data_IF_492715198103
#
_entry.id   IF_492715198103
#
_cell.length_a   1.000
_cell.length_b   1.000
_cell.length_c   1.000
_cell.angle_alpha   90.00
_cell.angle_beta   90.00
_cell.angle_gamma   90.00
#
_symmetry.space_group_name_H-M   'P 1'
#
loop_
_entity.id
_entity.type
_entity.pdbx_description
1 polymer ?
#
# COMPACT_ATOMS: atom_id res chain seq x y z
N UNK A 1 0.69 11.59 -10.73
CA UNK A 1 2.10 11.09 -10.65
C UNK A 1 2.18 11.58 -9.47
N UNK A 2 3.49 11.00 -8.15
CA UNK A 2 3.80 11.82 -7.27
C UNK A 2 4.28 13.18 -7.16
N UNK A 3 3.81 13.67 -6.41
CA UNK A 3 5.18 14.90 -6.31
C UNK A 3 6.40 14.40 -5.44
N UNK A 4 7.67 14.11 -6.19
CA UNK A 4 8.92 13.65 -5.58
C UNK A 4 9.19 15.37 -5.11
N UNK A 5 10.77 14.79 -3.92
CA UNK A 5 11.20 16.10 -3.86
C UNK A 5 12.57 15.37 -2.49
N UNK A 6 13.49 15.45 -3.26
CA UNK A 6 14.48 15.60 -2.31
C UNK A 6 15.69 16.40 -2.06
N UNK A 7 16.05 16.12 -1.02
CA UNK A 7 16.76 17.41 -0.27
C UNK A 7 18.31 16.71 0.26
N UNK A 8 19.08 17.06 -0.57
CA UNK A 8 20.44 16.80 -0.35
C UNK A 8 21.42 17.67 -0.95
N UNK A 9 22.62 17.42 0.16
CA UNK A 9 23.89 18.24 0.10
C UNK A 9 24.75 18.99 -1.17
N UNK A 10 24.33 17.05 -2.09
CA UNK A 10 25.41 17.11 -3.27
C UNK A 10 23.87 16.78 -4.68
N UNK A 11 24.05 18.31 -5.24
CA UNK A 11 23.58 18.19 -6.46
C UNK A 11 23.26 16.39 -7.72
N UNK A 12 24.68 15.91 -7.64
CA UNK A 12 24.52 14.93 -8.27
C UNK A 12 23.43 13.84 -7.42
N UNK A 13 24.14 13.36 -6.69
CA UNK A 13 22.94 12.27 -5.31
C UNK A 13 21.68 13.01 -5.81
N UNK A 14 21.19 14.54 -5.64
CA UNK A 14 19.52 14.35 -5.70
C UNK A 14 19.11 14.13 -6.83
N UNK A 15 19.91 13.97 -8.04
CA UNK A 15 19.44 13.76 -9.19
C UNK A 15 19.12 12.24 -9.69
N UNK A 16 20.41 11.61 -8.63
CA UNK A 16 20.12 10.31 -8.80
C UNK A 16 18.89 9.72 -7.93
N UNK A 17 18.80 10.33 -6.54
CA UNK A 17 17.64 9.83 -5.87
C UNK A 17 16.41 9.98 -6.62
N UNK A 18 16.15 11.70 -6.95
CA UNK A 18 14.71 11.56 -7.78
C UNK A 18 14.65 10.52 -9.01
N UNK A 19 15.59 10.33 -9.60
CA UNK A 19 15.40 9.32 -10.57
C UNK A 19 14.98 7.61 -10.00
N UNK A 20 15.71 7.26 -8.94
CA UNK A 20 15.82 5.71 -8.34
C UNK A 20 14.23 6.03 -7.70
N UNK A 21 13.92 6.75 -6.43
CA UNK A 21 12.05 7.26 -6.61
C UNK A 21 11.26 6.73 -7.69
N UNK A 22 11.40 8.04 -8.65
CA UNK A 22 10.74 7.39 -9.81
C UNK A 22 10.88 6.15 -10.32
N UNK A 23 11.91 5.48 -10.59
CA UNK A 23 11.83 3.95 -10.90
C UNK A 23 11.43 3.24 -10.08
N UNK A 24 11.69 3.27 -9.43
CA UNK A 24 11.03 2.66 -8.12
C UNK A 24 9.39 2.57 -7.74
N UNK A 25 8.88 3.62 -7.70
CA UNK A 25 7.45 3.97 -8.05
C UNK A 25 6.90 3.66 -9.14
N UNK A 26 7.87 3.27 -10.28
CA UNK A 26 7.16 2.98 -11.36
C UNK A 26 7.09 1.54 -11.48
N UNK A 27 8.11 0.36 -10.99
CA UNK A 27 8.20 -0.81 -11.34
C UNK A 27 7.22 -1.27 -9.86
N UNK A 28 6.83 -0.61 -9.12
CA UNK A 28 6.38 -0.88 -7.85
C UNK A 28 4.22 -0.24 -8.08
N UNK A 29 3.95 0.12 -9.19
CA UNK A 29 3.10 0.72 -9.55
C UNK A 29 2.53 1.44 -8.79
N UNK A 30 3.27 2.62 -7.92
CA UNK A 30 2.58 3.16 -6.27
C UNK A 30 2.45 4.45 -7.06
N UNK A 31 3.06 5.11 -8.51
CA UNK A 31 2.85 6.30 -8.44
C UNK A 31 1.62 6.91 -8.92
N UNK A 32 0.28 6.46 -8.81
CA UNK A 32 -1.06 6.83 -8.66
C UNK A 32 -1.09 6.82 -7.38
N UNK A 33 -0.97 6.25 -6.71
CA UNK A 33 -1.37 5.71 -5.02
C UNK A 33 -0.66 6.64 -3.86
N UNK A 34 0.21 7.26 -4.01
CA UNK A 34 0.90 8.18 -3.76
C UNK A 34 0.84 9.71 -3.46
N UNK A 35 0.70 11.00 -2.91
CA UNK A 35 0.76 11.83 -3.24
C UNK A 35 1.77 13.08 -3.30
N UNK A 36 2.86 12.70 -2.32
CA UNK A 36 4.13 13.10 -2.19
C UNK A 36 5.10 11.76 -1.74
N UNK A 37 6.47 11.84 -2.23
CA UNK A 37 7.54 11.10 -2.11
C UNK A 37 8.65 11.95 -1.00
N UNK A 38 9.29 12.35 -0.07
CA UNK A 38 10.21 13.39 0.09
C UNK A 38 11.18 12.13 0.79
N UNK A 39 12.44 12.72 0.36
CA UNK A 39 13.89 12.38 0.81
C UNK A 39 14.86 12.97 1.36
N UNK A 40 15.03 12.75 2.29
CA UNK A 40 16.75 13.50 2.97
C UNK A 40 17.38 13.04 3.09
N UNK A 41 18.42 13.76 2.61
CA UNK A 41 20.06 12.65 2.38
C UNK A 41 20.96 13.29 3.37
N UNK A 42 21.55 12.69 4.65
CA UNK A 42 22.36 13.19 4.68
C UNK A 42 23.64 12.43 4.85
N UNK A 43 24.69 12.97 3.83
CA UNK A 43 25.93 12.61 3.55
C UNK A 43 27.51 12.17 4.54
N UNK A 44 27.25 13.61 5.57
CA UNK A 44 27.95 14.09 6.47
C UNK A 44 27.79 12.64 7.69
N UNK A 45 26.74 12.73 7.71
CA UNK A 45 26.66 11.95 9.11
C UNK A 45 25.17 10.73 8.02
N UNK A 46 25.50 9.52 7.87
CA UNK A 46 25.40 8.57 7.04
C UNK A 46 23.86 8.30 7.49
N UNK A 47 22.72 9.24 6.94
CA UNK A 47 21.65 8.56 7.60
C UNK A 47 20.67 9.09 6.31
N UNK A 48 19.70 9.10 6.10
CA UNK A 48 18.22 8.73 5.55
C UNK A 48 16.95 9.13 5.48
N UNK A 49 16.34 9.53 5.33
CA UNK A 49 15.04 9.67 5.59
C UNK A 49 13.93 9.81 4.40
N UNK A 50 13.52 9.04 4.62
CA UNK A 50 12.28 8.92 3.52
C UNK A 50 10.40 9.32 3.96
N UNK A 51 9.71 10.00 3.68
CA UNK A 51 8.80 9.98 3.64
C UNK A 51 7.28 10.03 2.35
N UNK A 52 6.90 9.15 2.81
CA UNK A 52 5.48 9.14 1.82
C UNK A 52 4.31 9.15 2.49
N UNK A 53 3.64 10.20 1.60
CA UNK A 53 1.76 10.75 1.76
C UNK A 53 1.16 9.97 0.65
N UNK A 54 0.47 8.79 0.97
CA UNK A 54 -0.20 8.30 0.94
C UNK A 54 -1.59 9.05 -0.10
N UNK A 55 -2.17 8.74 -1.12
CA UNK A 55 -3.56 9.09 -0.54
C UNK A 55 -4.30 8.12 0.27
N UNK A 56 -5.73 9.19 0.49
CA UNK A 56 -6.37 8.62 1.41
C UNK A 56 -7.34 7.06 1.05
N UNK A 57 -6.82 6.25 -0.22
CA UNK A 57 -7.64 5.45 -0.76
C UNK A 57 -7.57 4.12 -0.17
N UNK A 58 -6.92 3.96 1.02
CA UNK A 58 -6.96 2.57 1.27
C UNK A 58 -8.47 1.84 0.97
N UNK A 59 -9.22 1.97 0.35
CA UNK A 59 -10.56 1.39 0.17
C UNK A 59 -10.65 -0.23 0.80
N UNK A 60 -11.61 -0.42 1.66
CA UNK A 60 -11.58 -2.18 1.84
C UNK A 60 -12.43 -2.34 0.44
N UNK A 61 -12.21 -3.35 -0.19
CA UNK A 61 -12.74 -4.26 -1.32
C UNK A 61 -14.02 -4.96 -0.38
N UNK A 62 -15.12 -4.48 -0.90
CA UNK A 62 -16.03 -4.76 -0.20
C UNK A 62 -17.00 -6.03 -1.31
N UNK A 63 -17.69 -7.46 -1.16
CA UNK A 63 -18.10 -8.34 -2.23
C UNK A 63 -18.82 -7.27 -3.26
N UNK A 64 -19.52 -6.21 -2.85
CA UNK A 64 -20.18 -5.27 -3.70
C UNK A 64 -19.59 -4.47 -5.01
N UNK A 65 -18.33 -4.64 -4.98
CA UNK A 65 -16.95 -3.60 -5.14
C UNK A 65 -16.70 -5.17 -6.46
N UNK A 66 -17.20 -6.32 -6.62
CA UNK A 66 -16.07 -7.20 -7.10
C UNK A 66 -17.13 -7.82 -7.58
N UNK A 67 -18.62 -8.05 -7.19
CA UNK A 67 -19.14 -9.20 -7.54
C UNK A 67 -21.06 -8.86 -7.67
N UNK A 68 -21.74 -9.46 -7.99
CA UNK A 68 -23.09 -8.87 -7.90
C UNK A 68 -23.88 -10.08 -7.67
N UNK A 69 -25.28 -10.49 -6.64
CA UNK A 69 -25.95 -11.15 -6.75
C UNK A 69 -27.28 -11.63 -7.91
N UNK A 70 -26.96 -12.11 -8.50
CA UNK A 70 -28.03 -12.55 -9.38
C UNK A 70 -29.42 -13.25 -9.13
N UNK A 71 -29.06 -14.48 -8.24
CA UNK A 71 -30.38 -14.78 -7.32
C UNK A 71 -30.11 -15.35 -6.00
N UNK A 72 -30.88 -15.57 -5.31
CA UNK A 72 -31.05 -16.18 -3.92
C UNK A 72 -32.06 -16.83 -3.53
N UNK A 73 -31.92 -18.12 -3.56
CA UNK A 73 -33.26 -18.99 -3.10
C UNK A 73 -32.56 -19.98 -1.42
N UNK A 74 -33.72 -19.94 -0.68
CA UNK A 74 -33.73 -20.74 0.11
C UNK A 74 -34.13 -22.61 -0.06
N UNK A 75 -33.19 -22.67 0.29
CA UNK A 75 -33.59 -24.46 -0.14
C UNK A 75 -32.87 -25.66 1.06
N UNK A 76 -33.43 -26.30 1.75
CA UNK A 76 -33.41 -26.98 2.87
C UNK A 76 -33.10 -26.23 4.21
N UNK A 77 -33.40 -25.05 4.41
CA UNK A 77 -33.30 -24.37 5.27
C UNK A 77 -31.80 -23.65 5.07
N UNK A 78 -30.97 -23.65 4.03
CA UNK A 78 -29.78 -22.89 4.14
C UNK A 78 -30.67 -21.95 2.47
N UNK A 79 -29.44 -20.79 2.35
CA UNK A 79 -29.70 -19.54 1.53
C UNK A 79 -28.57 -20.53 0.34
N UNK A 80 -29.40 -20.31 -0.62
CA UNK A 80 -27.84 -20.67 -1.84
C UNK A 80 -28.04 -19.27 -2.47
N UNK A 81 -26.49 -19.08 -3.23
CA UNK A 81 -26.73 -17.82 -3.76
C UNK A 81 -26.15 -18.16 -4.87
N UNK A 82 -26.56 -17.16 -6.07
CA UNK A 82 -25.85 -17.30 -7.06
C UNK A 82 -24.73 -15.89 -7.15
N UNK A 83 -23.63 -16.07 -7.69
CA UNK A 83 -23.12 -14.64 -7.51
C UNK A 83 -21.97 -14.60 -8.93
N UNK A 84 -22.02 -13.29 -9.71
CA UNK A 84 -21.77 -13.25 -10.75
C UNK A 84 -19.71 -12.21 -10.58
N UNK A 85 -19.09 -12.18 -10.82
CA UNK A 85 -17.69 -12.14 -10.85
C UNK A 85 -17.12 -10.68 -11.44
N UNK A 86 -17.91 -8.90 -11.46
CA UNK A 86 -17.40 -8.16 -12.10
C UNK A 86 -15.90 -7.77 -11.99
N UNK A 87 -15.06 -8.11 -11.26
CA UNK A 87 -13.63 -7.96 -11.35
C UNK A 87 -13.13 -8.77 -10.68
N UNK A 88 -12.07 -9.55 -11.41
CA UNK A 88 -11.67 -10.58 -11.02
C UNK A 88 -10.04 -10.87 -10.59
N UNK A 89 -10.31 -9.43 -10.21
CA UNK A 89 -8.42 -8.75 -9.10
C UNK A 89 -9.02 -9.55 -7.73
N UNK A 90 -9.92 -9.86 -6.70
CA UNK A 90 -9.75 -10.19 -5.59
C UNK A 90 -10.68 -11.70 -6.09
N UNK A 91 -10.83 -12.11 -7.34
CA UNK A 91 -11.55 -13.55 -6.99
C UNK A 91 -11.18 -14.57 -5.97
N UNK A 92 -9.56 -15.06 -6.09
CA UNK A 92 -9.59 -15.68 -5.22
C UNK A 92 -9.59 -15.70 -3.87
N UNK A 93 -9.61 -14.01 -3.43
CA UNK A 93 -9.60 -13.35 -1.78
C UNK A 93 -10.83 -13.80 -1.24
N UNK A 94 -11.62 -13.82 -2.49
CA UNK A 94 -13.29 -14.17 -2.24
C UNK A 94 -13.65 -15.87 -2.41
N UNK A 95 -13.00 -16.81 -3.16
CA UNK A 95 -13.32 -17.87 -3.29
C UNK A 95 -12.79 -18.40 -1.72
N UNK A 96 -11.87 -18.04 -1.10
CA UNK A 96 -11.16 -18.17 -0.05
C UNK A 96 -12.14 -18.05 1.25
N UNK A 97 -13.16 -16.87 0.84
CA UNK A 97 -13.88 -16.65 1.97
C UNK A 97 -15.52 -17.58 2.04
N UNK A 98 -15.57 -18.29 1.19
CA UNK A 98 -17.02 -18.60 0.79
C UNK A 98 -17.17 -20.52 0.62
N UNK A 99 -17.71 -20.96 0.90
CA UNK A 99 -17.82 -22.03 0.37
C UNK A 99 -18.27 -22.71 -1.41
N UNK A 100 -17.65 -22.83 -1.96
CA UNK A 100 -18.23 -23.08 -3.48
C UNK A 100 -18.77 -24.52 -3.83
N UNK A 101 -20.04 -24.14 -4.20
CA UNK A 101 -20.83 -25.66 -3.95
C UNK A 101 -20.97 -25.96 -5.74
N UNK A 102 -20.60 -25.15 -6.97
CA UNK A 102 -20.62 -25.28 -7.76
C UNK A 102 -20.20 -23.86 -8.35
N UNK A 103 -19.38 -23.85 -9.77
CA UNK A 103 -18.88 -22.92 -10.78
C UNK A 103 -18.86 -23.04 -11.90
N UNK A 104 -19.71 -22.76 -12.75
CA UNK A 104 -20.33 -23.05 -14.08
C UNK A 104 -19.25 -22.32 -15.01
N UNK A 105 -19.14 -21.11 -14.38
CA UNK A 105 -17.93 -20.64 -15.13
C UNK A 105 -16.91 -19.81 -14.12
N UNK A 106 -15.83 -19.34 -15.18
CA UNK A 106 -15.09 -18.29 -13.89
C UNK A 106 -15.78 -16.73 -13.17
N UNK A 107 -16.58 -16.39 -13.69
CA UNK A 107 -17.64 -15.55 -13.64
C UNK A 107 -18.43 -15.74 -12.52
N UNK A 108 -19.21 -17.02 -12.52
CA UNK A 108 -20.19 -17.23 -11.94
C UNK A 108 -20.02 -18.30 -10.86
N UNK A 109 -20.53 -18.18 -9.24
CA UNK A 109 -20.46 -18.88 -8.30
C UNK A 109 -21.60 -19.63 -7.61
N UNK A 110 -21.68 -20.57 -7.27
CA UNK A 110 -22.61 -20.94 -6.47
C UNK A 110 -22.54 -21.37 -5.41
N UNK A 111 -23.15 -20.48 -4.20
CA UNK A 111 -22.35 -20.52 -2.95
C UNK A 111 -23.80 -21.16 -2.19
N UNK A 112 -23.41 -21.85 -0.63
CA UNK A 112 -24.71 -21.94 0.07
C UNK A 112 -23.95 -20.96 1.46
N UNK A 113 -22.83 -20.50 1.17
CA UNK A 113 -22.33 -19.70 2.47
C UNK A 113 -23.28 -18.60 2.72
N UNK A 114 -23.61 -17.62 3.67
CA UNK A 114 -24.04 -16.45 3.95
C UNK A 114 -23.23 -15.33 3.65
N UNK A 115 -23.92 -14.33 2.25
CA UNK A 115 -23.31 -13.31 1.86
C UNK A 115 -23.76 -12.26 1.88
N UNK A 116 -23.15 -11.02 2.34
CA UNK A 116 -23.57 -10.06 2.89
C UNK A 116 -22.60 -9.24 1.71
N UNK A 117 -22.83 -8.42 0.55
CA UNK A 117 -22.60 -7.30 -0.27
C UNK A 117 -21.66 -6.03 0.56
N UNK A 118 -22.05 -6.44 1.85
CA UNK A 118 -20.78 -5.08 2.74
C UNK A 118 -19.21 -6.27 3.45
N UNK A 119 -19.49 -7.55 3.16
CA UNK A 119 -18.60 -8.45 3.41
C UNK A 119 -17.08 -8.19 2.58
N UNK A 120 -16.12 -7.67 3.85
CA UNK A 120 -14.48 -7.35 3.39
C UNK A 120 -13.99 -8.57 2.72
N UNK A 121 -13.92 -8.40 1.29
CA UNK A 121 -13.23 -9.68 0.62
C UNK A 121 -11.65 -9.26 0.77
N UNK A 122 -11.10 -7.85 0.74
CA UNK A 122 -10.04 -8.02 0.68
C UNK A 122 -9.44 -6.84 1.18
N UNK A 123 -8.44 -6.35 2.38
CA UNK A 123 -8.06 -5.15 2.72
C UNK A 123 -6.88 -4.48 1.80
N UNK A 124 -7.39 -3.38 0.62
CA UNK A 124 -5.92 -3.41 -0.09
C UNK A 124 -4.64 -2.30 0.78
N UNK A 125 -5.10 -1.89 1.99
CA UNK A 125 -4.45 -1.31 2.58
C UNK A 125 -2.92 -2.07 3.35
N UNK A 126 -3.36 -2.92 3.31
CA UNK A 126 -2.23 -3.90 4.09
C UNK A 126 -1.31 -4.05 2.82
N UNK A 127 -1.58 -4.72 1.84
CA UNK A 127 -0.88 -4.59 0.78
C UNK A 127 -0.07 -3.25 0.39
N UNK A 128 -0.83 -2.12 0.32
CA UNK A 128 -0.35 -0.96 -0.35
C UNK A 128 1.17 -0.49 0.60
N UNK A 129 0.40 -0.94 2.02
CA UNK A 129 1.66 -0.09 3.00
C UNK A 129 2.88 -1.22 2.79
N UNK A 130 2.55 -2.53 2.45
CA UNK A 130 3.80 -3.50 2.26
C UNK A 130 4.71 -3.23 0.94
N UNK A 131 3.88 -2.42 -0.08
CA UNK A 131 4.09 -2.05 -1.47
C UNK A 131 5.16 -0.62 -0.89
N UNK A 132 4.91 0.24 -0.37
CA UNK A 132 5.06 1.06 0.08
C UNK A 132 6.67 0.90 1.04
N UNK A 133 6.75 -0.29 1.99
CA UNK A 133 7.69 -0.37 2.52
C UNK A 133 8.93 -0.79 1.69
N UNK A 134 8.85 -1.93 1.24
CA UNK A 134 9.58 -2.72 0.04
C UNK A 134 9.83 -1.26 -1.17
N UNK A 135 9.30 -0.26 -1.25
CA UNK A 135 9.37 0.86 -2.00
C UNK A 135 10.85 2.00 -1.19
N UNK A 136 10.28 1.64 -0.22
CA UNK A 136 11.48 2.42 0.71
C UNK A 136 12.60 1.64 0.80
N UNK A 137 12.50 0.43 0.72
CA UNK A 137 13.47 -0.52 1.04
C UNK A 137 14.84 -0.74 -0.40
N UNK A 138 13.90 -0.29 -1.15
CA UNK A 138 14.74 -0.16 -2.19
C UNK A 138 15.45 0.98 -2.49
N UNK A 139 14.62 2.27 -2.05
CA UNK A 139 15.56 3.22 -2.35
C UNK A 139 17.04 3.83 -1.58
N UNK A 140 16.46 3.10 -0.19
CA UNK A 140 17.94 3.31 0.86
C UNK A 140 19.36 2.77 -0.03
N UNK A 141 20.55 2.83 0.10
CA UNK A 141 21.67 2.52 -0.43
C UNK A 141 21.64 1.15 0.87
N UNK A 142 22.29 0.38 -0.04
CA UNK A 142 22.37 -1.38 0.72
C UNK A 142 23.18 -0.98 2.43
N UNK A 143 24.12 0.04 2.39
CA UNK A 143 24.98 0.13 3.83
C UNK A 143 23.52 0.45 4.87
N UNK A 144 22.53 0.36 4.69
CA UNK A 144 21.70 1.46 5.61
C UNK A 144 21.03 0.41 5.99
N UNK A 145 21.17 -0.41 6.89
CA UNK A 145 20.46 -1.79 7.27
C UNK A 145 19.82 -1.57 9.14
N UNK A 146 20.00 -0.60 9.57
CA UNK A 146 19.56 -0.10 10.45
C UNK A 146 18.35 0.93 10.33
N UNK A 147 17.14 0.17 10.24
CA UNK A 147 15.54 0.88 9.94
C UNK A 147 15.14 1.56 11.43
N UNK A 148 13.96 2.34 11.53
CA UNK A 148 13.01 2.99 12.07
C UNK A 148 12.09 3.85 11.48
N UNK A 149 10.67 3.36 11.48
CA UNK A 149 9.49 3.28 11.11
C UNK A 149 8.39 3.98 11.50
N UNK A 150 8.32 5.34 11.17
CA UNK A 150 6.76 5.86 11.59
C UNK A 150 5.72 5.92 10.68
N UNK A 151 4.86 4.88 11.47
CA UNK A 151 3.36 4.74 10.51
C UNK A 151 2.22 5.82 10.86
N UNK A 152 2.03 6.46 10.51
CA UNK A 152 -0.07 7.39 10.83
C UNK A 152 -0.29 7.34 9.41
N UNK A 153 -1.34 8.57 9.19
CA UNK A 153 -1.01 8.74 7.41
C UNK A 153 -0.45 9.12 6.89
N UNK A 154 0.67 9.15 7.15
CA UNK A 154 2.14 9.30 6.39
C UNK A 154 2.64 7.51 6.91
N UNK A 155 3.67 7.43 6.27
CA UNK A 155 4.92 6.18 6.35
C UNK A 155 6.13 7.19 6.14
N UNK A 156 6.54 6.93 7.25
CA UNK A 156 8.14 7.69 7.60
C UNK A 156 8.82 6.83 7.73
N UNK A 157 10.73 6.67 6.91
CA UNK A 157 11.10 5.67 7.51
C UNK A 157 12.52 6.28 7.83
N UNK A 158 13.25 6.31 8.54
CA UNK A 158 14.49 6.74 9.25
C UNK A 158 15.67 5.40 9.04
N UNK A 159 16.61 5.11 7.84
CA UNK A 159 17.95 4.72 7.51
C UNK A 159 19.19 4.71 7.68
N UNK A 160 20.11 4.06 8.42
CA UNK A 160 21.78 4.44 8.85
C UNK A 160 22.12 3.17 8.97
N UNK A 161 23.44 3.32 8.91
CA UNK A 161 24.54 2.35 9.56
C UNK A 161 24.68 2.02 10.64
N UNK A 162 24.51 2.90 11.48
CA UNK A 162 24.94 2.88 12.47
C UNK A 162 23.16 2.83 13.69
N UNK A 163 23.09 2.59 15.03
CA UNK A 163 22.30 3.21 15.81
C UNK A 163 21.52 4.52 15.47
N UNK A 164 20.19 4.36 15.28
CA UNK A 164 19.41 5.43 15.02
C UNK A 164 19.25 6.38 16.23
N UNK A 165 20.04 7.73 16.71
CA UNK A 165 20.02 8.81 17.48
C UNK A 165 18.63 9.88 17.36
N UNK A 166 18.66 10.19 18.49
CA UNK A 166 17.26 10.53 18.69
C UNK A 166 16.74 12.02 17.83
N UNK A 167 17.96 12.89 17.60
CA UNK A 167 17.99 13.71 16.52
C UNK A 167 17.39 13.20 15.17
N UNK A 168 18.19 12.66 14.85
CA UNK A 168 17.33 11.57 13.70
C UNK A 168 16.20 11.63 13.17
N UNK A 169 15.82 11.02 14.48
CA UNK A 169 14.19 10.58 14.76
C UNK A 169 13.12 11.93 14.94
N UNK A 170 13.50 13.11 15.48
CA UNK A 170 12.87 14.24 15.75
C UNK A 170 12.93 14.98 14.06
N UNK A 171 14.18 14.50 13.12
CA UNK A 171 13.58 15.29 12.03
C UNK A 171 12.61 14.20 11.27
N UNK A 172 13.17 13.36 11.73
CA UNK A 172 11.57 12.34 10.73
C UNK A 172 10.11 12.43 11.25
N UNK A 173 10.42 12.89 12.47
CA UNK A 173 8.58 13.52 13.25
C UNK A 173 8.29 14.53 12.43
N UNK A 174 8.98 15.65 12.67
CA UNK A 174 9.33 16.96 11.41
C UNK A 174 8.77 16.45 10.16
N UNK A 175 9.53 15.83 9.34
CA UNK A 175 9.22 15.05 7.78
C UNK A 175 7.70 14.79 7.92
N UNK A 176 6.89 14.43 8.95
CA UNK A 176 5.97 13.44 8.99
C UNK A 176 4.99 14.95 9.29
N UNK A 177 5.14 15.44 10.17
CA UNK A 177 4.37 16.71 10.21
C UNK A 177 3.98 17.14 8.99
N UNK A 178 5.14 17.57 8.11
CA UNK A 178 5.22 18.20 6.99
C UNK A 178 4.44 17.82 6.00
N UNK A 179 4.46 16.85 6.04
CA UNK A 179 3.60 16.02 5.04
C UNK A 179 2.37 15.64 5.18
N UNK A 180 1.86 15.69 6.60
CA UNK A 180 0.65 15.83 7.08
C UNK A 180 -0.33 17.06 6.13
N UNK A 181 0.70 18.34 6.16
CA UNK A 181 -0.29 19.52 6.06
C UNK A 181 -0.13 19.86 4.35
N UNK A 182 0.55 18.75 3.91
CA UNK A 182 0.78 19.04 2.33
C UNK A 182 -0.39 19.20 1.44
N UNK A 183 -1.02 20.00 0.45
CA UNK A 183 -1.99 20.07 -0.11
C UNK A 183 -1.90 19.55 -1.15
#
# INVERSE_FOLDING_TARGET
MAYIDVECNDEAGKAIYERIIQTSLEDLVLGKSIIKAKMICKQDVPYFIIGILPKSTSKLIRLRDIATIDESKKSDGKTITKLNIDDETYATELLAKINVMDQPSRFEIVTDSEVDLNMVIHDAKEDFVDRVLDFMNRVFPEGMRIRKTIRDKTIVMVASEKPIEQDWMDEAVKLQEELKIFK
#
